data_IF_166506932118
#
_entry.id   IF_166506932118
#
_cell.length_a   1.000
_cell.length_b   1.000
_cell.length_c   1.000
_cell.angle_alpha   90.00
_cell.angle_beta   90.00
_cell.angle_gamma   90.00
#
_symmetry.space_group_name_H-M   'P 1'
#
loop_
_entity.id
_entity.type
_entity.pdbx_description
1 polymer ?
#
# COMPACT_ATOMS: atom_id res chain seq x y z
N UNK A 1 -5.60 -5.81 5.94
CA UNK A 1 -6.30 -5.16 4.50
C UNK A 1 -5.62 -3.68 5.01
N UNK A 2 -5.85 -3.10 3.13
CA UNK A 2 -5.29 -1.94 2.65
C UNK A 2 -5.91 -1.20 1.70
N UNK A 3 -6.45 -0.11 1.40
CA UNK A 3 -7.15 0.34 0.66
C UNK A 3 -6.64 1.65 -0.18
N UNK A 4 -6.83 1.36 -1.67
CA UNK A 4 -6.48 2.48 -2.59
C UNK A 4 -7.50 3.82 -2.40
N UNK A 5 -7.40 4.45 -1.89
CA UNK A 5 -7.92 5.82 -2.44
C UNK A 5 -7.16 6.99 -3.46
N UNK A 6 -7.98 7.28 -4.36
CA UNK A 6 -7.70 8.54 -5.23
C UNK A 6 -8.99 9.27 -5.73
N UNK A 7 -8.81 10.30 -6.21
CA UNK A 7 -9.96 11.27 -6.82
C UNK A 7 -9.59 11.65 -8.05
N UNK A 8 -8.26 11.74 -7.94
CA UNK A 8 -8.85 12.22 -9.94
C UNK A 8 -7.77 10.64 -10.49
N UNK A 9 -6.22 10.54 -10.59
CA UNK A 9 -5.65 9.80 -10.74
C UNK A 9 -5.75 8.26 -10.55
N UNK A 10 -5.78 7.62 -11.52
CA UNK A 10 -6.14 5.98 -10.75
C UNK A 10 -4.75 5.61 -10.68
N UNK A 11 -4.80 5.11 -9.43
CA UNK A 11 -3.28 4.72 -9.11
C UNK A 11 -3.53 3.01 -9.37
N UNK A 12 -2.23 2.69 -10.29
CA UNK A 12 -1.97 1.23 -10.17
C UNK A 12 -0.83 0.83 -8.93
N UNK A 13 -1.21 -0.37 -8.79
CA UNK A 13 -0.67 -1.22 -7.87
C UNK A 13 0.31 -3.14 -8.22
N UNK A 14 1.33 -2.93 -8.34
CA UNK A 14 2.10 -3.76 -8.85
C UNK A 14 3.32 -4.53 -7.76
N UNK A 15 3.26 -6.04 -7.45
CA UNK A 15 4.27 -6.34 -6.79
C UNK A 15 5.36 -7.11 -8.04
N UNK A 16 6.54 -6.85 -7.31
CA UNK A 16 7.59 -6.71 -7.94
C UNK A 16 8.45 -7.81 -7.19
N UNK A 17 8.50 -8.95 -7.11
CA UNK A 17 9.23 -10.02 -6.50
C UNK A 17 9.06 -8.99 -5.03
N UNK A 18 9.98 -8.74 -4.27
CA UNK A 18 10.47 -8.05 -2.65
C UNK A 18 9.99 -6.21 -2.87
N UNK A 19 9.79 -5.89 -3.79
CA UNK A 19 9.18 -4.55 -3.65
C UNK A 19 7.90 -4.31 -4.41
N UNK A 20 7.39 -3.04 -4.01
CA UNK A 20 5.69 -3.02 -4.50
C UNK A 20 5.70 -2.10 -5.40
N UNK A 21 5.55 -1.63 -6.41
CA UNK A 21 5.85 -0.38 -7.01
C UNK A 21 4.05 0.29 -7.55
N UNK A 22 4.19 1.52 -7.24
CA UNK A 22 3.14 2.24 -7.35
C UNK A 22 3.24 3.09 -8.32
N UNK A 23 2.42 2.81 -9.12
CA UNK A 23 2.73 4.18 -10.54
C UNK A 23 1.54 5.38 -10.40
N UNK A 24 1.30 6.09 -11.42
CA UNK A 24 0.65 7.36 -11.22
C UNK A 24 0.16 7.86 -10.06
N UNK A 25 0.98 7.98 -9.14
CA UNK A 25 0.31 8.37 -7.45
C UNK A 25 0.44 9.81 -8.39
N UNK A 26 -0.88 10.37 -7.78
CA UNK A 26 -1.17 11.98 -8.19
C UNK A 26 -0.41 12.52 -10.01
N UNK A 27 -0.66 11.47 -10.63
CA UNK A 27 0.09 11.95 -11.96
C UNK A 27 1.31 12.26 -12.21
N UNK A 28 2.26 11.30 -10.96
CA UNK A 28 3.66 11.50 -11.23
C UNK A 28 3.75 10.31 -12.11
N UNK A 29 5.11 10.66 -12.82
CA UNK A 29 5.72 10.07 -13.99
C UNK A 29 6.67 8.92 -13.29
N UNK A 30 6.87 8.82 -12.12
CA UNK A 30 7.93 8.44 -11.62
C UNK A 30 7.12 7.77 -10.79
N UNK A 31 7.61 6.00 -10.51
CA UNK A 31 6.81 5.39 -9.82
C UNK A 31 7.28 4.97 -8.53
N UNK A 32 6.84 5.26 -7.45
CA UNK A 32 6.94 5.09 -5.73
C UNK A 32 7.22 3.37 -5.82
N UNK A 33 8.22 2.96 -4.74
CA UNK A 33 8.60 1.69 -4.31
C UNK A 33 8.48 1.49 -2.70
N UNK A 34 7.52 0.53 -2.71
CA UNK A 34 7.66 0.22 -0.97
C UNK A 34 8.64 -1.45 -0.53
N UNK A 35 8.89 -1.67 -0.20
CA UNK A 35 10.05 -2.50 0.30
C UNK A 35 8.87 -3.63 1.16
N UNK A 36 8.87 -4.76 0.89
CA UNK A 36 8.63 -6.08 0.87
C UNK A 36 9.20 -6.57 2.37
N UNK A 37 8.82 -6.59 3.74
CA UNK A 37 9.88 -7.01 4.54
C UNK A 37 9.68 -8.59 5.02
N UNK A 38 10.48 -9.66 5.25
CA UNK A 38 10.54 -10.93 4.91
C UNK A 38 9.74 -12.17 4.47
N UNK A 39 9.29 -12.95 4.36
CA UNK A 39 7.79 -13.48 3.94
C UNK A 39 6.86 -13.13 3.71
N UNK A 40 6.46 -12.38 3.15
CA UNK A 40 5.02 -11.81 3.63
C UNK A 40 4.17 -12.08 2.18
N UNK A 41 3.47 -12.42 1.53
CA UNK A 41 2.44 -12.53 0.57
C UNK A 41 1.55 -11.19 0.35
N UNK A 42 1.69 -10.29 -1.10
CA UNK A 42 0.99 -9.37 -1.45
C UNK A 42 0.06 -9.92 -2.06
N UNK A 43 -1.46 -9.72 -2.18
CA UNK A 43 -1.91 -9.76 -3.20
C UNK A 43 -2.97 -8.13 -3.71
N UNK A 44 -2.82 -7.65 -4.83
CA UNK A 44 -3.78 -6.96 -5.40
C UNK A 44 -5.03 -7.18 -5.76
N UNK A 45 -6.20 -6.92 -5.15
CA UNK A 45 -7.52 -6.86 -5.62
C UNK A 45 -8.58 -5.71 -5.90
N UNK A 46 -8.71 -5.58 -7.04
CA UNK A 46 -8.89 -4.19 -7.59
C UNK A 46 -8.21 -2.87 -6.69
N UNK A 47 -9.22 -2.49 -5.61
CA UNK A 47 -8.88 -1.38 -4.74
C UNK A 47 -7.99 -1.89 -3.72
N UNK A 48 -8.76 -2.81 -3.44
CA UNK A 48 -7.85 -3.76 -1.98
C UNK A 48 -6.74 -4.45 -1.77
N UNK A 49 -5.69 -3.72 -1.25
CA UNK A 49 -4.48 -4.46 -1.39
C UNK A 49 -4.33 -5.29 -0.11
N UNK A 50 -4.04 -6.60 -0.22
CA UNK A 50 -4.24 -8.04 1.26
C UNK A 50 -2.68 -8.24 1.24
N UNK A 51 -2.12 -8.47 2.54
CA UNK A 51 -0.69 -8.61 2.73
C UNK A 51 -1.18 -9.41 3.71
N UNK A 52 -0.61 -10.76 3.92
CA UNK A 52 -0.85 -11.99 4.56
C UNK A 52 0.60 -12.55 5.39
N UNK A 53 0.56 -12.89 5.86
CA UNK A 53 2.12 -14.02 6.37
C UNK A 53 2.13 -14.30 7.80
N UNK A 54 2.98 -15.19 7.95
CA UNK A 54 3.24 -15.57 9.40
C UNK A 54 3.26 -14.93 10.75
N UNK A 55 4.41 -14.02 10.57
CA UNK A 55 5.11 -12.84 11.31
C UNK A 55 4.21 -11.68 11.02
N UNK A 56 3.38 -11.21 12.16
CA UNK A 56 2.91 -10.03 12.47
C UNK A 56 4.30 -8.56 12.36
N UNK A 57 5.04 -8.81 12.53
CA UNK A 57 6.05 -7.49 12.65
C UNK A 57 6.30 -7.45 10.97
N UNK A 58 6.66 -8.58 10.54
CA UNK A 58 7.46 -8.31 8.87
C UNK A 58 5.85 -8.12 8.21
N UNK A 59 4.56 -8.52 8.35
CA UNK A 59 3.59 -7.90 7.86
C UNK A 59 2.74 -6.53 8.50
N UNK A 60 3.06 -6.04 9.17
CA UNK A 60 3.22 -4.20 9.78
C UNK A 60 3.51 -3.75 9.46
N UNK A 61 5.11 -4.63 9.27
CA UNK A 61 6.57 -3.16 8.80
C UNK A 61 6.01 -2.97 7.46
N UNK A 62 5.65 -4.57 6.28
CA UNK A 62 5.56 -4.17 5.48
C UNK A 62 4.10 -3.12 4.58
N UNK A 63 2.80 -3.31 5.68
CA UNK A 63 2.10 -2.52 5.40
C UNK A 63 2.21 -0.77 5.73
N UNK A 64 2.98 -0.54 6.74
CA UNK A 64 3.46 0.64 7.17
C UNK A 64 4.51 0.93 5.84
N UNK A 65 5.61 0.47 4.83
CA UNK A 65 6.45 1.16 4.04
C UNK A 65 5.20 1.30 2.96
N UNK A 66 4.26 0.53 2.79
CA UNK A 66 3.65 1.38 1.51
C UNK A 66 3.02 2.80 1.86
N UNK A 67 1.92 2.60 2.87
CA UNK A 67 1.41 3.66 3.37
C UNK A 67 2.21 5.07 3.55
N UNK A 68 3.29 4.92 4.17
CA UNK A 68 4.64 5.65 4.17
C UNK A 68 5.13 6.35 2.71
N UNK A 69 5.10 5.43 1.62
CA UNK A 69 5.18 5.28 -0.03
C UNK A 69 4.57 6.46 -0.41
N UNK A 70 2.78 6.38 0.02
CA UNK A 70 2.07 7.27 -0.69
C UNK A 70 1.70 8.14 0.17
N UNK A 71 2.82 8.70 1.18
CA UNK A 71 2.39 10.10 2.17
C UNK A 71 2.79 11.25 1.47
N UNK A 72 2.04 12.38 1.61
CA UNK A 72 2.22 13.31 0.73
C UNK A 72 2.66 14.64 1.83
N UNK A 73 4.04 15.26 1.42
CA UNK A 73 4.63 15.34 2.68
C UNK A 73 4.34 17.43 2.28
N UNK A 74 4.16 17.96 0.90
CA UNK A 74 4.23 19.31 0.45
C UNK A 74 3.11 19.98 -0.08
N UNK A 75 1.87 19.35 0.56
CA UNK A 75 0.02 19.65 0.07
C UNK A 75 -0.66 19.24 1.39
N UNK A 76 -1.51 20.28 1.15
CA UNK A 76 -2.72 20.03 2.76
C UNK A 76 -3.55 18.55 2.30
N UNK A 77 -3.51 18.09 3.67
CA UNK A 77 -3.85 16.25 3.41
C UNK A 77 -5.38 16.60 3.89
N UNK A 78 -5.79 17.54 4.04
CA UNK A 78 -7.39 17.65 3.77
C UNK A 78 -8.29 17.79 2.93
N UNK A 79 -6.89 18.21 1.68
CA UNK A 79 -7.45 18.20 0.50
C UNK A 79 -7.09 17.34 -0.57
N UNK A 80 -5.79 17.04 -0.22
CA UNK A 80 -5.44 15.36 -0.99
C UNK A 80 -5.18 13.83 -0.23
N UNK A 81 -6.26 13.54 0.11
CA UNK A 81 -6.56 12.27 0.38
C UNK A 81 -6.19 11.32 -0.56
N UNK A 82 -5.53 11.18 -1.66
CA UNK A 82 -5.31 9.96 -2.51
C UNK A 82 -3.89 9.74 -1.52
N UNK A 83 -3.77 8.05 -1.39
CA UNK A 83 -3.05 7.41 -0.73
C UNK A 83 -3.34 5.82 -0.73
N UNK A 84 -2.81 5.00 0.15
CA UNK A 84 -3.12 3.67 0.35
C UNK A 84 -2.93 3.70 1.77
N UNK A 85 -4.13 3.51 2.36
CA UNK A 85 -4.58 3.19 4.05
C UNK A 85 -4.50 2.06 4.22
N UNK A 86 -4.13 1.93 5.82
CA UNK A 86 -4.59 0.48 6.15
C UNK A 86 -5.97 1.16 7.22
N UNK A 87 -6.77 -0.05 6.53
CA UNK A 87 -7.92 -0.06 7.26
C UNK A 87 -8.83 -1.09 8.09
N UNK A 88 -8.21 -2.41 7.93
CA UNK A 88 -8.39 -3.04 8.67
C UNK A 88 -7.03 -3.61 9.03
N UNK A 89 -7.36 -4.20 10.29
CA UNK A 89 -6.11 -4.95 11.36
C UNK A 89 -6.62 -6.08 11.71
N UNK A 90 -6.45 -7.75 11.47
CA UNK A 90 -6.37 -8.53 11.82
C UNK A 90 -5.52 -9.98 12.08
N UNK A 91 -5.25 -10.44 13.49
CA UNK A 91 -5.12 -11.53 13.89
C UNK A 91 -5.44 -12.82 14.06
N UNK A 92 -5.44 -13.90 13.62
CA UNK A 92 -5.49 -14.95 13.26
C UNK A 92 -6.14 -15.60 11.91
N UNK A 93 -6.33 -16.43 11.25
CA UNK A 93 -6.90 -17.04 10.26
C UNK A 93 -8.47 -16.69 10.30
N UNK A 94 -9.13 -15.75 9.60
CA UNK A 94 -10.63 -15.77 9.48
C UNK A 94 -10.87 -17.40 9.11
N UNK A 95 -11.42 -18.25 9.76
CA UNK A 95 -12.39 -19.49 8.77
C UNK A 95 -13.41 -19.08 7.87
#
# INVERSE_FOLDING_TARGET
KLKIVYAHFPISVKVNGNKIIIENFMGERSPRTAKIIGDVKVSVKGDDVIIQGINIEDVSQTAANIEQATRIKNRDPRRFLDGIYVYEKMEGMAE
#
